data_IF_163233878215
#
_entry.id   IF_163233878215
#
_cell.length_a   1.000
_cell.length_b   1.000
_cell.length_c   1.000
_cell.angle_alpha   90.00
_cell.angle_beta   90.00
_cell.angle_gamma   90.00
#
_symmetry.space_group_name_H-M   'P 1'
#
loop_
_entity.id
_entity.type
_entity.pdbx_description
1 polymer ?
#
# COMPACT_ATOMS: atom_id res chain seq x y z
N UNK A 1 -2.03 10.37 11.11
CA UNK A 1 -1.78 11.60 10.41
C UNK A 1 -2.01 12.12 8.72
N UNK A 2 -2.08 11.10 8.38
CA UNK A 2 -2.60 11.15 6.82
C UNK A 2 -3.92 9.62 6.15
N UNK A 3 -4.81 9.45 7.33
CA UNK A 3 -5.19 8.45 6.72
C UNK A 3 -6.00 8.89 5.84
N UNK A 4 -6.96 8.18 4.47
CA UNK A 4 -7.37 8.61 3.55
C UNK A 4 -9.36 8.41 4.11
N UNK A 5 -9.58 7.34 5.38
CA UNK A 5 -10.39 6.60 5.29
C UNK A 5 -10.84 7.27 7.31
N UNK A 6 -11.03 8.44 7.42
CA UNK A 6 -11.15 8.94 9.11
C UNK A 6 -12.12 7.94 9.57
N UNK A 7 -11.88 7.47 10.84
CA UNK A 7 -13.16 7.47 11.51
C UNK A 7 -14.52 8.13 11.30
N UNK A 8 -15.76 7.43 10.84
CA UNK A 8 -16.91 7.72 11.28
C UNK A 8 -17.92 7.01 12.35
N UNK A 9 -18.98 7.37 13.00
CA UNK A 9 -19.68 6.97 14.11
C UNK A 9 -20.63 5.76 13.51
N UNK A 10 -20.35 5.70 12.24
CA UNK A 10 -21.62 4.81 11.54
C UNK A 10 -21.27 3.17 11.45
N UNK A 11 -19.97 2.88 12.22
CA UNK A 11 -19.63 1.32 12.09
C UNK A 11 -20.71 0.13 12.75
N UNK A 12 -21.60 0.42 12.03
CA UNK A 12 -22.18 -1.16 12.16
C UNK A 12 -21.24 -1.97 11.96
N UNK A 13 -20.26 -2.81 12.42
CA UNK A 13 -19.11 -4.07 11.93
C UNK A 13 -20.00 -5.28 11.73
N UNK A 14 -21.29 -5.35 12.56
CA UNK A 14 -21.99 -6.57 11.92
C UNK A 14 -22.90 -6.98 10.65
N UNK A 15 -23.43 -5.54 10.13
CA UNK A 15 -24.14 -5.14 8.91
C UNK A 15 -22.83 -5.27 7.82
N UNK A 16 -21.82 -4.30 7.99
CA UNK A 16 -20.81 -4.26 6.86
C UNK A 16 -20.58 -5.78 6.90
N UNK A 17 -20.24 -6.69 8.01
CA UNK A 17 -20.00 -8.44 7.34
C UNK A 17 -20.63 -9.05 6.53
N UNK A 18 -22.27 -9.22 7.01
CA UNK A 18 -22.84 -9.41 6.50
C UNK A 18 -23.26 -9.09 5.11
N UNK A 19 -22.99 -7.66 4.85
CA UNK A 19 -22.73 -7.10 3.51
C UNK A 19 -21.34 -7.63 2.41
N UNK A 20 -20.49 -8.30 2.97
CA UNK A 20 -19.34 -8.36 2.73
C UNK A 20 -19.47 -9.97 2.15
N UNK A 21 -19.82 -10.94 3.41
CA UNK A 21 -20.72 -12.04 2.93
C UNK A 21 -21.57 -11.95 1.71
N UNK A 22 -22.39 -11.80 1.64
CA UNK A 22 -23.32 -11.88 0.01
C UNK A 22 -22.49 -10.97 -1.56
N UNK A 23 -21.33 -10.35 -0.83
CA UNK A 23 -20.82 -9.57 -2.35
C UNK A 23 -19.91 -11.08 -2.63
N UNK A 24 -19.04 -11.62 -1.96
CA UNK A 24 -18.34 -12.45 -1.82
C UNK A 24 -19.74 -13.70 -2.57
N UNK A 25 -20.25 -14.25 -2.17
CA UNK A 25 -21.27 -14.78 -2.24
C UNK A 25 -21.89 -14.77 -3.98
N UNK A 26 -21.63 -13.40 -4.28
CA UNK A 26 -21.90 -12.99 -5.53
C UNK A 26 -20.83 -12.91 -6.96
N UNK A 27 -19.81 -12.81 -6.23
CA UNK A 27 -18.37 -12.52 -6.97
C UNK A 27 -18.37 -14.03 -8.20
N UNK A 28 -18.04 -13.72 -9.38
CA UNK A 28 -17.28 -14.76 -10.14
C UNK A 28 -16.52 -15.66 -9.82
N UNK A 29 -16.75 -16.46 -9.92
CA UNK A 29 -15.65 -17.62 -9.49
C UNK A 29 -14.15 -17.54 -10.36
N UNK A 30 -13.97 -16.83 -11.55
CA UNK A 30 -12.81 -16.06 -12.12
C UNK A 30 -12.52 -14.78 -11.48
N UNK A 31 -12.80 -14.36 -10.32
CA UNK A 31 -12.29 -13.60 -9.85
C UNK A 31 -10.74 -13.52 -9.17
N UNK A 32 -9.22 -12.99 -10.21
CA UNK A 32 -8.20 -13.44 -9.81
C UNK A 32 -7.60 -12.29 -8.42
N UNK A 33 -8.25 -11.67 -7.86
CA UNK A 33 -7.73 -11.35 -6.47
C UNK A 33 -9.26 -10.72 -5.67
N UNK A 34 -8.97 -10.46 -4.56
CA UNK A 34 -10.14 -9.79 -3.40
C UNK A 34 -9.29 -9.11 -2.10
N UNK A 35 -9.77 -7.84 -2.28
CA UNK A 35 -8.88 -7.12 -1.47
C UNK A 35 -9.57 -6.77 -0.12
N UNK A 36 -9.38 -7.42 1.16
CA UNK A 36 -10.02 -7.64 2.44
C UNK A 36 -9.53 -5.93 3.09
N UNK A 37 -10.22 -4.92 3.33
CA UNK A 37 -9.62 -3.48 3.57
C UNK A 37 -10.46 -3.04 4.91
N UNK A 38 -10.38 -1.50 4.79
CA UNK A 38 -11.37 -0.91 5.77
C UNK A 38 -10.42 0.08 6.74
N UNK A 39 -11.13 0.23 7.93
CA UNK A 39 -10.37 1.22 9.07
C UNK A 39 -8.93 -0.09 9.12
N UNK A 40 -9.22 -0.85 10.19
CA UNK A 40 -8.39 -1.74 10.68
C UNK A 40 -8.83 -3.45 10.36
N UNK A 41 -9.27 -4.33 9.28
CA UNK A 41 -9.52 -5.51 9.19
C UNK A 41 -9.54 -6.45 10.66
N UNK A 42 -8.44 -6.18 11.49
CA UNK A 42 -8.27 -7.26 12.68
C UNK A 42 -9.06 -6.93 13.42
N UNK A 43 -9.48 -5.76 13.77
CA UNK A 43 -10.74 -5.56 14.72
C UNK A 43 -11.79 -6.19 14.57
N UNK A 44 -12.32 -7.30 13.49
CA UNK A 44 -13.19 -8.24 13.45
C UNK A 44 -12.99 -9.41 14.28
N UNK A 45 -11.97 -9.63 14.62
CA UNK A 45 -11.64 -10.59 15.30
C UNK A 45 -11.70 -11.97 14.99
N UNK A 46 -12.60 -12.94 15.02
CA UNK A 46 -12.71 -14.40 14.48
C UNK A 46 -13.60 -14.67 13.41
N UNK A 47 -14.27 -13.18 13.46
CA UNK A 47 -14.91 -12.87 12.35
C UNK A 47 -14.02 -13.11 11.14
N UNK A 48 -12.66 -12.08 11.08
CA UNK A 48 -11.82 -12.08 10.00
C UNK A 48 -11.57 -13.31 9.42
N UNK A 49 -11.10 -14.22 10.37
CA UNK A 49 -11.02 -15.49 10.19
C UNK A 49 -12.35 -16.62 9.24
N UNK A 50 -13.28 -16.06 9.86
CA UNK A 50 -14.43 -16.76 9.14
C UNK A 50 -14.83 -16.11 8.18
N UNK A 51 -14.41 -15.23 7.62
CA UNK A 51 -14.55 -14.28 6.56
C UNK A 51 -13.01 -15.08 5.34
N UNK A 52 -12.30 -14.76 5.96
CA UNK A 52 -11.22 -15.65 5.14
C UNK A 52 -11.37 -17.11 4.47
N UNK A 53 -11.68 -17.67 5.54
CA UNK A 53 -12.16 -19.76 5.12
C UNK A 53 -13.46 -19.12 4.44
N UNK A 54 -14.40 -18.28 4.54
CA UNK A 54 -15.71 -18.30 3.40
C UNK A 54 -14.99 -18.08 1.83
N UNK A 55 -14.35 -16.79 1.88
CA UNK A 55 -13.36 -16.50 0.23
C UNK A 55 -13.01 -18.07 -0.17
N UNK A 56 -12.27 -18.41 0.76
CA UNK A 56 -11.49 -19.50 -0.08
C UNK A 56 -12.12 -21.22 -0.22
N UNK A 57 -13.34 -20.61 0.25
CA UNK A 57 -14.97 -22.21 0.15
C UNK A 57 -14.91 -21.36 -0.78
N UNK A 58 -15.65 -20.35 -1.22
CA UNK A 58 -16.12 -20.01 -2.63
C UNK A 58 -15.52 -19.36 -3.90
N UNK A 59 -14.28 -19.34 -3.11
CA UNK A 59 -13.33 -18.50 -4.98
C UNK A 59 -12.36 -19.07 -4.43
N UNK A 60 -12.07 -20.56 -4.55
CA UNK A 60 -10.60 -21.43 -4.03
C UNK A 60 -9.06 -20.82 -4.43
N UNK A 61 -9.64 -20.40 -6.29
CA UNK A 61 -8.07 -19.87 -6.91
C UNK A 61 -8.14 -18.34 -6.64
N UNK A 62 -8.63 -17.93 -6.00
CA UNK A 62 -8.56 -15.87 -5.85
C UNK A 62 -7.38 -15.72 -4.73
N UNK A 63 -6.54 -14.86 -5.18
CA UNK A 63 -5.74 -14.38 -4.23
C UNK A 63 -6.46 -13.40 -3.15
N UNK A 64 -6.38 -13.87 -1.63
CA UNK A 64 -6.51 -12.68 -1.17
C UNK A 64 -5.22 -11.55 -0.48
N UNK A 65 -5.62 -10.46 -0.63
CA UNK A 65 -4.79 -9.36 -0.23
C UNK A 65 -5.47 -8.74 1.08
N UNK A 66 -4.64 -8.94 1.90
CA UNK A 66 -5.72 -8.51 3.78
C UNK A 66 -4.53 -7.34 4.07
N UNK A 67 -5.01 -6.00 4.38
CA UNK A 67 -4.72 -4.93 4.08
C UNK A 67 -4.63 -4.21 5.44
N UNK A 68 -4.02 -4.63 5.79
CA UNK A 68 -3.89 -4.34 7.75
C UNK A 68 -2.53 -3.27 8.45
N UNK A 69 -2.66 -2.51 9.38
CA UNK A 69 -1.77 -2.15 10.49
C UNK A 69 -0.55 -3.14 10.97
N UNK A 70 -0.77 -4.67 10.49
CA UNK A 70 0.25 -5.55 11.09
C UNK A 70 0.21 -5.86 12.57
N UNK A 71 -0.43 -4.62 13.51
CA UNK A 71 -0.23 -4.72 14.96
C UNK A 71 -0.80 -5.94 15.85
N UNK A 72 -1.73 -6.30 15.18
CA UNK A 72 -2.55 -7.68 16.03
C UNK A 72 -1.62 -8.97 15.64
N UNK A 73 -1.33 -9.07 14.67
CA UNK A 73 0.07 -10.21 14.19
C UNK A 73 1.02 -9.71 15.73
N UNK A 74 1.59 -9.19 16.30
CA UNK A 74 2.40 -8.81 17.25
C UNK A 74 2.38 -10.02 18.45
N UNK A 75 0.77 -10.11 18.70
CA UNK A 75 0.46 -11.54 19.55
C UNK A 75 0.55 -12.99 18.57
N UNK A 76 1.75 -13.60 18.60
CA UNK A 76 1.76 -14.78 18.09
C UNK A 76 0.62 -15.66 17.76
N UNK A 77 -0.44 -15.84 18.30
CA UNK A 77 -1.35 -16.88 18.85
C UNK A 77 -2.40 -16.04 17.83
N UNK A 78 -2.61 -14.59 17.45
CA UNK A 78 -3.54 -14.32 16.36
C UNK A 78 -2.87 -14.77 15.22
N UNK A 79 -1.63 -14.51 15.05
CA UNK A 79 -0.70 -15.00 13.70
C UNK A 79 -1.12 -16.32 13.56
N UNK A 80 -1.16 -17.15 14.45
CA UNK A 80 -1.29 -18.54 14.36
C UNK A 80 -2.57 -19.10 13.88
N UNK A 81 -3.79 -18.24 14.53
CA UNK A 81 -5.20 -18.51 14.10
C UNK A 81 -5.58 -18.33 12.89
N UNK A 82 -4.67 -17.40 11.94
CA UNK A 82 -4.64 -16.06 10.66
C UNK A 82 -3.98 -17.96 9.65
N UNK A 83 -3.00 -18.48 10.75
CA UNK A 83 -2.12 -19.70 9.42
C UNK A 83 -3.14 -20.90 9.54
N UNK A 84 -4.35 -20.72 10.93
CA UNK A 84 -5.38 -22.17 10.30
C UNK A 84 -6.40 -22.13 9.37
N UNK A 85 -6.18 -20.77 8.79
CA UNK A 85 -6.82 -20.52 7.52
C UNK A 85 -6.24 -20.87 6.36
N UNK A 86 -5.22 -21.44 6.38
CA UNK A 86 -4.10 -21.78 5.30
C UNK A 86 -3.41 -20.45 4.48
N UNK A 87 -2.12 -20.27 4.49
CA UNK A 87 -0.78 -19.45 3.85
C UNK A 87 -1.32 -19.59 2.45
N UNK A 88 -1.45 -20.27 1.70
CA UNK A 88 -1.66 -19.81 -0.01
C UNK A 88 -2.56 -18.95 -0.16
N UNK A 89 -2.48 -18.25 -1.21
CA UNK A 89 -2.85 -17.08 -1.67
C UNK A 89 -3.44 -16.16 -0.45
N UNK A 90 -2.63 -16.31 0.76
CA UNK A 90 -3.17 -14.84 1.35
C UNK A 90 -1.55 -13.66 0.95
N UNK A 91 -1.80 -12.70 0.65
CA UNK A 91 -0.75 -11.51 1.19
C UNK A 91 -1.25 -10.39 1.92
N UNK A 92 -0.14 -10.54 2.29
CA UNK A 92 -0.57 -9.03 3.96
C UNK A 92 0.31 -8.09 3.39
N UNK A 93 -0.64 -7.04 2.97
CA UNK A 93 -0.42 -5.51 2.61
C UNK A 93 -0.12 -4.79 3.74
N UNK A 94 1.17 -4.65 4.37
CA UNK A 94 1.37 -3.91 5.57
C UNK A 94 2.30 -2.72 5.38
N UNK A 95 1.08 -1.55 6.21
CA UNK A 95 2.16 0.06 5.79
C UNK A 95 3.66 0.02 6.96
N UNK A 96 4.90 0.66 6.44
CA UNK A 96 5.74 0.58 7.45
C UNK A 96 6.01 2.66 6.72
N UNK A 97 6.07 3.10 8.07
CA UNK A 97 6.26 4.69 7.79
C UNK A 97 7.41 5.31 7.98
N UNK A 98 8.27 4.68 8.80
CA UNK A 98 9.91 4.97 8.78
C UNK A 98 10.55 3.38 9.25
N UNK A 99 12.18 3.94 9.13
CA UNK A 99 13.30 2.95 10.06
C UNK A 99 13.42 3.34 11.33
N UNK A 100 12.33 3.87 11.69
CA UNK A 100 13.14 4.58 13.24
C UNK A 100 11.29 4.96 14.04
N UNK A 101 11.42 4.45 15.13
CA UNK A 101 9.86 4.21 15.49
C UNK A 101 9.27 5.81 15.96
N UNK A 102 10.48 6.41 16.06
CA UNK A 102 9.69 7.91 16.89
C UNK A 102 9.06 8.55 15.30
N UNK A 103 9.38 8.18 14.08
CA UNK A 103 8.44 9.16 12.87
C UNK A 103 7.65 8.01 13.03
N UNK A 104 7.87 7.01 12.73
CA UNK A 104 6.32 5.91 12.27
C UNK A 104 5.34 6.06 13.31
N UNK A 105 5.51 6.16 14.89
CA UNK A 105 4.36 6.53 15.90
C UNK A 105 3.73 7.51 15.43
N UNK A 106 4.84 8.86 15.30
CA UNK A 106 4.36 10.06 15.02
C UNK A 106 3.30 10.22 13.85
N UNK A 107 4.06 9.64 12.21
CA UNK A 107 2.61 9.19 11.20
C UNK A 107 1.63 8.52 12.04
N UNK A 108 1.71 7.68 13.09
CA UNK A 108 0.31 6.72 13.17
C UNK A 108 -0.30 7.16 14.11
N UNK A 109 0.09 8.11 15.31
CA UNK A 109 -0.46 9.02 16.31
C UNK A 109 -0.54 8.09 17.27
N UNK A 110 0.30 6.73 17.42
CA UNK A 110 0.24 5.64 18.19
C UNK A 110 1.32 5.14 18.69
N UNK A 111 2.08 5.99 19.95
CA UNK A 111 3.05 5.13 20.78
C UNK A 111 3.15 3.45 20.50
N UNK A 112 4.71 2.80 20.37
CA UNK A 112 4.56 2.00 20.14
C UNK A 112 3.70 0.85 19.34
N UNK A 113 3.32 1.68 18.30
CA UNK A 113 2.86 0.95 16.97
C UNK A 113 4.10 0.46 15.98
N UNK A 114 5.09 0.98 16.12
CA UNK A 114 6.32 0.25 15.25
C UNK A 114 6.81 -0.89 15.67
N UNK A 115 7.49 -0.99 16.86
CA UNK A 115 7.25 -1.95 17.52
C UNK A 115 6.60 -3.21 17.35
N UNK A 116 5.19 -2.78 17.67
CA UNK A 116 3.86 -4.02 17.36
C UNK A 116 4.33 -4.57 15.94
N UNK A 117 4.11 -3.54 15.07
CA UNK A 117 4.39 -4.09 13.55
C UNK A 117 5.21 -4.52 13.36
N UNK A 118 6.23 -4.08 13.67
CA UNK A 118 7.93 -4.97 13.64
C UNK A 118 7.56 -6.65 14.18
N UNK A 119 7.04 -6.72 15.45
CA UNK A 119 7.13 -7.91 15.60
C UNK A 119 5.99 -8.39 15.24
N UNK A 120 4.64 -8.17 14.58
CA UNK A 120 3.76 -8.68 13.76
C UNK A 120 4.48 -9.39 12.04
N UNK A 121 5.26 -8.71 11.59
CA UNK A 121 5.56 -8.89 10.42
C UNK A 121 6.62 -9.78 10.62
N UNK A 122 7.75 -10.27 11.59
CA UNK A 122 8.26 -11.25 12.37
C UNK A 122 7.53 -12.62 13.09
N UNK A 123 6.43 -12.24 13.36
CA UNK A 123 5.71 -13.36 13.61
C UNK A 123 4.71 -13.37 12.08
N UNK A 124 4.32 -13.00 11.58
CA UNK A 124 3.79 -13.32 10.08
C UNK A 124 5.02 -13.99 9.53
N UNK A 125 6.34 -13.33 8.65
CA UNK A 125 7.16 -14.48 8.44
C UNK A 125 7.30 -16.05 9.25
N UNK A 126 7.22 -16.02 10.78
CA UNK A 126 7.52 -17.31 11.30
C UNK A 126 6.20 -18.48 10.78
N UNK A 127 5.20 -17.93 10.53
CA UNK A 127 3.78 -18.20 9.92
C UNK A 127 3.61 -18.85 8.65
N UNK A 128 5.11 -18.51 7.99
CA UNK A 128 4.83 -18.77 6.36
C UNK A 128 4.14 -17.91 5.68
N UNK A 129 3.49 -16.24 6.03
CA UNK A 129 2.88 -15.72 5.25
C UNK A 129 3.92 -14.88 4.01
N UNK A 130 3.01 -14.91 3.41
CA UNK A 130 3.71 -13.54 1.81
C UNK A 130 3.29 -12.17 2.53
N UNK A 131 4.67 -11.48 2.87
CA UNK A 131 4.04 -10.37 3.02
C UNK A 131 4.57 -9.04 2.05
N UNK A 132 3.61 -8.13 1.95
CA UNK A 132 3.84 -6.60 0.93
C UNK A 132 4.04 -5.67 1.84
N UNK A 133 5.63 -4.96 1.86
CA UNK A 133 5.60 -3.75 2.94
C UNK A 133 5.07 -2.15 2.21
N UNK A 134 4.34 -1.83 2.69
CA UNK A 134 3.86 -0.34 1.58
C UNK A 134 3.92 0.73 2.25
N UNK A 135 4.21 1.71 1.61
CA UNK A 135 5.69 2.80 2.29
C UNK A 135 4.71 3.74 1.22
N UNK A 136 3.80 4.58 2.07
CA UNK A 136 2.90 6.00 1.60
C UNK A 136 4.41 7.18 1.63
N UNK A 137 4.37 7.52 0.11
CA UNK A 137 5.33 9.03 0.55
C UNK A 137 4.78 10.05 0.88
N UNK A 138 5.06 10.78 2.22
CA UNK A 138 5.11 11.89 2.58
C UNK A 138 6.34 12.51 3.29
N UNK A 139 5.97 13.59 3.41
CA UNK A 139 6.92 15.05 4.01
C UNK A 139 8.34 14.08 5.22
N UNK A 140 7.46 13.58 6.00
CA UNK A 140 8.30 12.70 6.74
C UNK A 140 9.50 11.51 6.69
N UNK A 141 8.44 10.38 5.63
CA UNK A 141 9.02 9.49 4.90
C UNK A 141 9.98 9.64 4.16
N UNK A 142 9.73 10.84 2.95
CA UNK A 142 11.05 11.12 2.28
C UNK A 142 12.36 11.37 2.31
N UNK A 143 12.05 11.96 3.87
CA UNK A 143 13.40 12.19 4.14
C UNK A 143 14.44 11.31 4.48
N UNK A 144 13.42 10.33 4.52
CA UNK A 144 14.41 8.71 5.17
C UNK A 144 14.42 7.89 4.19
N UNK A 145 14.01 7.56 3.04
CA UNK A 145 14.03 6.86 1.85
C UNK A 145 15.29 6.02 1.95
N UNK A 146 16.59 6.24 1.47
CA UNK A 146 17.43 5.71 1.87
C UNK A 146 17.76 4.85 2.51
N UNK A 147 17.29 5.36 3.94
CA UNK A 147 17.95 4.77 5.17
C UNK A 147 16.51 3.70 5.32
N UNK A 148 15.67 3.74 4.83
CA UNK A 148 14.34 2.79 4.99
C UNK A 148 14.80 1.70 3.91
N UNK A 149 15.24 2.24 3.09
CA UNK A 149 15.42 0.71 2.02
C UNK A 149 17.20 -0.19 2.98
N UNK A 150 18.07 0.81 2.99
CA UNK A 150 18.52 0.07 4.10
C UNK A 150 18.06 -1.06 5.38
N UNK A 151 17.24 -0.69 5.83
CA UNK A 151 16.25 -1.10 7.29
C UNK A 151 15.52 -2.12 6.78
N UNK A 152 15.07 -2.15 5.91
CA UNK A 152 14.62 -3.48 4.69
C UNK A 152 14.97 -4.20 4.54
N UNK A 153 16.05 -4.29 3.75
CA UNK A 153 17.20 -5.13 3.57
C UNK A 153 17.75 -5.63 4.70
N UNK A 154 17.96 -5.23 5.67
CA UNK A 154 18.63 -5.90 6.65
C UNK A 154 18.03 -6.62 7.82
N UNK A 155 16.88 -5.93 7.70
CA UNK A 155 15.49 -6.42 8.94
C UNK A 155 14.31 -7.27 8.27
N UNK A 156 14.25 -6.94 7.32
CA UNK A 156 12.93 -7.58 6.39
C UNK A 156 13.17 -8.25 5.24
N UNK A 157 14.40 -9.26 5.17
CA UNK A 157 14.84 -9.63 3.83
C UNK A 157 13.46 -10.97 3.40
N UNK A 158 12.99 -10.98 4.26
CA UNK A 158 12.01 -11.91 4.20
C UNK A 158 10.57 -11.14 3.23
N UNK A 159 10.57 -10.10 3.14
CA UNK A 159 8.98 -10.05 2.47
C UNK A 159 8.95 -9.62 0.74
N UNK A 160 7.85 -10.06 0.08
CA UNK A 160 7.82 -10.74 -0.89
C UNK A 160 7.95 -9.22 -2.15
N UNK A 161 7.57 -8.17 -1.45
CA UNK A 161 7.42 -6.74 -2.35
C UNK A 161 7.10 -5.64 -1.39
N UNK A 162 7.62 -4.58 -1.69
CA UNK A 162 7.97 -3.59 -1.38
C UNK A 162 7.67 -2.51 -2.61
N UNK A 163 6.38 -1.79 -1.91
CA UNK A 163 5.04 -0.99 -2.69
C UNK A 163 5.71 0.48 -2.13
N UNK A 164 6.17 1.36 -2.58
CA UNK A 164 6.36 2.95 -2.54
C UNK A 164 4.65 3.65 -3.38
N UNK A 165 4.02 4.28 -2.66
CA UNK A 165 2.66 4.93 -3.00
C UNK A 165 3.14 5.93 -3.06
N UNK A 166 2.54 6.71 -4.37
CA UNK A 166 2.35 8.41 -4.04
C UNK A 166 0.91 8.41 -3.61
N UNK A 167 1.38 9.75 -2.50
CA UNK A 167 0.25 9.81 -1.32
C UNK A 167 -0.94 10.56 -1.78
N UNK A 168 -2.22 9.89 -1.99
CA UNK A 168 -3.58 10.46 -2.13
C UNK A 168 -3.51 11.39 -0.97
N UNK A 169 -4.60 12.64 -1.81
CA UNK A 169 -4.63 13.86 -0.89
C UNK A 169 -5.85 13.90 -0.40
N UNK A 170 -5.93 13.24 -0.04
CA UNK A 170 -7.65 13.30 0.61
C UNK A 170 -7.72 13.15 2.39
N UNK A 171 -9.01 12.81 2.85
CA UNK A 171 -8.90 12.70 4.47
C UNK A 171 -8.09 13.59 5.46
N UNK A 172 -7.57 12.91 6.27
CA UNK A 172 -6.61 13.41 7.43
C UNK A 172 -5.62 14.45 6.45
N UNK A 173 -5.01 14.42 5.62
CA UNK A 173 -4.02 14.49 4.88
C UNK A 173 -4.18 16.25 4.23
N UNK A 174 -5.93 16.75 4.05
CA UNK A 174 -5.83 17.69 4.15
C UNK A 174 -6.07 18.61 4.77
N UNK A 175 -6.06 18.09 6.31
CA UNK A 175 -6.15 18.56 7.61
C UNK A 175 -4.38 19.20 8.10
N UNK A 176 -3.86 17.97 7.87
CA UNK A 176 -2.21 18.08 8.00
C UNK A 176 -1.60 18.15 7.07
N UNK A 177 -1.87 19.13 5.97
CA UNK A 177 -1.10 19.43 4.52
C UNK A 177 0.22 19.87 4.81
N UNK A 178 0.55 20.98 6.05
CA UNK A 178 1.80 21.15 6.12
C UNK A 178 2.81 20.05 6.77
N UNK A 179 2.31 19.38 7.57
CA UNK A 179 2.93 18.22 8.25
C UNK A 179 3.13 17.31 7.53
N UNK A 180 2.24 16.66 5.92
CA UNK A 180 2.65 15.47 5.76
C UNK A 180 2.65 15.41 4.46
N UNK A 181 2.29 16.80 3.42
CA UNK A 181 2.61 16.41 1.82
C UNK A 181 3.60 17.47 1.21
N UNK A 182 4.01 16.47 0.61
CA UNK A 182 5.19 17.09 -0.35
C UNK A 182 5.15 16.85 -1.53
N UNK A 183 5.39 17.61 -2.85
CA UNK A 183 5.06 17.48 -4.17
C UNK A 183 6.26 15.88 -4.62
N UNK A 184 5.57 15.20 -5.23
CA UNK A 184 5.99 14.36 -5.79
C UNK A 184 7.41 14.65 -6.48
N UNK A 185 7.37 15.46 -7.05
CA UNK A 185 8.90 16.17 -7.80
C UNK A 185 10.17 16.20 -6.84
N UNK A 186 9.73 16.84 -5.66
CA UNK A 186 10.76 16.93 -4.59
C UNK A 186 11.34 16.13 -3.95
N UNK A 187 11.03 14.89 -4.21
CA UNK A 187 11.65 13.99 -3.72
C UNK A 187 12.08 12.40 -4.36
N UNK A 188 12.48 12.89 -5.89
CA UNK A 188 12.70 11.73 -6.94
C UNK A 188 13.89 11.38 -6.87
N UNK A 189 14.88 11.94 -6.14
CA UNK A 189 15.95 11.64 -6.03
C UNK A 189 16.13 10.31 -4.71
N UNK A 190 15.40 10.71 -3.82
CA UNK A 190 15.69 9.71 -2.31
C UNK A 190 14.82 8.69 -2.71
N UNK A 191 13.67 8.34 -3.52
CA UNK A 191 12.84 7.41 -3.90
C UNK A 191 13.55 6.73 -5.04
N UNK A 192 14.39 7.49 -6.37
CA UNK A 192 15.35 6.49 -7.06
C UNK A 192 16.54 5.86 -6.26
N UNK A 193 17.02 6.71 -5.28
CA UNK A 193 17.92 5.48 -4.57
C UNK A 193 17.20 4.53 -3.84
N UNK A 194 16.04 4.69 -3.13
CA UNK A 194 15.53 3.78 -2.59
C UNK A 194 15.17 2.64 -3.43
N UNK A 195 14.34 2.80 -4.38
CA UNK A 195 13.68 1.45 -5.27
C UNK A 195 15.10 0.87 -6.24
N UNK A 196 16.12 1.72 -6.33
CA UNK A 196 17.22 1.60 -7.17
C UNK A 196 18.64 -0.21 -6.11
N UNK A 197 17.86 0.51 -5.20
CA UNK A 197 18.71 0.01 -4.20
C UNK A 197 18.24 -1.15 -3.70
N UNK A 198 17.07 -0.96 -3.51
CA UNK A 198 16.39 -2.68 -2.87
C UNK A 198 16.09 -3.69 -4.39
N UNK A 199 16.07 -2.85 -5.27
CA UNK A 199 15.88 -4.16 -6.49
C UNK A 199 16.95 -4.43 -6.53
N UNK A 200 18.67 -3.71 -6.62
CA UNK A 200 19.70 -4.04 -6.39
C UNK A 200 20.02 -5.27 -5.52
N UNK A 201 19.72 -4.99 -4.37
CA UNK A 201 19.10 -6.25 -3.74
C UNK A 201 18.35 -7.59 -3.56
N UNK A 202 18.08 -7.58 -4.84
CA UNK A 202 17.06 -8.54 -5.61
C UNK A 202 15.41 -8.31 -4.87
N UNK A 203 15.11 -7.51 -4.40
CA UNK A 203 13.55 -7.40 -3.45
C UNK A 203 12.46 -6.92 -4.91
N UNK A 204 11.49 -7.09 -4.84
CA UNK A 204 10.35 -7.09 -5.87
C UNK A 204 9.72 -5.30 -5.28
N UNK A 205 10.22 -4.92 -5.86
CA UNK A 205 9.89 -3.44 -5.90
C UNK A 205 9.04 -2.77 -7.06
N UNK A 206 8.04 -2.19 -6.70
CA UNK A 206 7.16 -1.38 -7.48
C UNK A 206 6.66 0.16 -6.89
N UNK A 207 6.19 0.82 -8.05
CA UNK A 207 6.01 2.29 -7.22
C UNK A 207 4.58 2.90 -8.16
N UNK A 208 3.49 3.06 -7.07
CA UNK A 208 2.06 3.23 -7.50
C UNK A 208 2.04 4.59 -7.31
N UNK A 209 0.93 4.95 -8.26
CA UNK A 209 0.07 6.20 -7.88
C UNK A 209 0.75 7.28 -7.96
N UNK A 210 2.00 7.43 -8.98
CA UNK A 210 2.29 8.22 -9.24
C UNK A 210 2.87 7.90 -10.90
N UNK A 211 2.43 9.70 -11.92
CA UNK A 211 2.63 9.51 -13.42
C UNK A 211 3.97 9.48 -13.20
N UNK A 212 4.47 9.00 -14.68
CA UNK A 212 5.40 8.93 -15.17
C UNK A 212 6.12 10.21 -15.14
N UNK A 213 5.26 11.28 -15.66
CA UNK A 213 5.80 12.99 -15.60
C UNK A 213 6.64 13.70 -14.88
N UNK A 214 6.22 13.04 -13.30
CA UNK A 214 6.92 12.89 -12.21
C UNK A 214 7.70 12.47 -11.55
N UNK A 215 8.09 11.09 -12.57
CA UNK A 215 9.21 10.40 -12.13
C UNK A 215 10.02 10.59 -12.88
N UNK A 216 11.39 10.14 -12.43
CA UNK A 216 12.16 10.09 -13.15
C UNK A 216 12.57 8.81 -13.90
N UNK A 217 13.35 9.31 -14.84
CA UNK A 217 13.24 8.03 -16.01
C UNK A 217 13.55 6.78 -15.56
N UNK A 218 14.48 6.00 -15.16
CA UNK A 218 15.05 5.27 -14.29
C UNK A 218 14.26 4.42 -13.37
N UNK A 219 13.12 5.15 -13.16
CA UNK A 219 11.76 4.85 -11.91
C UNK A 219 10.72 4.27 -13.00
N UNK A 220 10.27 4.55 -14.25
CA UNK A 220 9.54 4.04 -14.88
C UNK A 220 9.09 2.48 -14.86
N UNK A 221 10.69 1.65 -14.91
CA UNK A 221 10.10 0.17 -15.50
C UNK A 221 9.40 -0.41 -13.96
N UNK A 222 9.43 0.47 -12.56
CA UNK A 222 9.38 0.13 -11.57
C UNK A 222 7.56 0.72 -11.17
N UNK A 223 7.04 1.72 -12.47
CA UNK A 223 5.97 2.31 -12.14
C UNK A 223 5.01 1.19 -12.23
N UNK A 224 3.66 1.27 -11.60
CA UNK A 224 2.46 0.17 -11.63
C UNK A 224 1.16 0.74 -11.79
N UNK A 225 0.17 0.81 -12.89
CA UNK A 225 -0.97 1.41 -12.58
C UNK A 225 -1.54 0.54 -11.28
N UNK A 226 -2.86 1.92 -10.81
CA UNK A 226 -3.38 1.27 -9.90
C UNK A 226 -4.38 0.72 -9.84
N UNK A 227 -4.92 -0.60 -9.27
CA UNK A 227 -6.08 -1.96 -9.25
C UNK A 227 -7.05 -1.40 -9.92
N UNK A 228 -7.51 -0.21 -9.61
CA UNK A 228 -8.86 0.20 -9.94
C UNK A 228 -9.05 1.35 -11.11
N UNK A 229 -9.05 1.03 -12.27
CA UNK A 229 -9.39 2.10 -13.05
C UNK A 229 -10.21 3.06 -12.70
N UNK A 230 -11.39 2.64 -12.32
CA UNK A 230 -12.41 4.09 -11.88
C UNK A 230 -11.87 4.69 -10.92
N UNK A 231 -10.54 4.90 -10.59
CA UNK A 231 -9.64 6.12 -10.05
C UNK A 231 -8.49 6.62 -10.71
N UNK A 232 -8.41 6.39 -11.95
CA UNK A 232 -7.56 6.83 -12.89
C UNK A 232 -8.40 8.13 -13.90
N UNK A 233 -7.73 9.09 -13.96
CA UNK A 233 -8.13 10.36 -14.42
C UNK A 233 -7.03 10.65 -15.45
N UNK A 234 -7.39 11.34 -16.28
CA UNK A 234 -5.64 12.03 -17.03
C UNK A 234 -6.31 13.09 -17.23
N UNK A 235 -5.50 14.66 -17.28
CA UNK A 235 -5.85 15.95 -17.93
C UNK A 235 -5.69 15.75 -19.46
N UNK A 236 -6.49 17.17 -20.00
CA UNK A 236 -6.14 17.12 -21.41
C UNK A 236 -4.95 17.45 -22.15
N UNK A 237 -3.86 17.81 -21.71
CA UNK A 237 -2.72 17.29 -21.94
C UNK A 237 -1.79 16.27 -21.62
N UNK A 238 -1.99 15.02 -21.54
CA UNK A 238 -2.29 13.59 -21.13
C UNK A 238 -2.58 13.28 -22.94
N UNK A 239 -3.38 13.92 -23.63
CA UNK A 239 -3.61 13.03 -24.85
C UNK A 239 -2.35 13.42 -25.81
N UNK A 240 -1.66 14.06 -25.61
CA UNK A 240 -0.21 14.50 -25.96
C UNK A 240 0.86 13.44 -25.80
N UNK A 241 0.72 13.30 -24.82
CA UNK A 241 1.70 12.30 -23.80
C UNK A 241 1.98 10.66 -24.42
N UNK A 242 3.08 10.98 -24.71
CA UNK A 242 3.91 8.99 -25.16
C UNK A 242 3.70 8.36 -24.39
N UNK A 243 3.42 8.35 -22.75
CA UNK A 243 3.53 7.15 -21.81
C UNK A 243 2.13 7.32 -21.20
N UNK A 244 1.05 7.85 -21.99
CA UNK A 244 -0.03 7.76 -20.95
C UNK A 244 -1.16 6.38 -21.02
N UNK A 245 -0.44 5.37 -21.76
CA UNK A 245 -1.21 3.98 -22.00
C UNK A 245 -0.54 3.28 -20.66
N UNK A 246 0.53 3.57 -20.69
CA UNK A 246 1.24 3.36 -19.49
C UNK A 246 1.48 3.75 -17.99
N UNK A 247 0.88 5.09 -18.05
CA UNK A 247 0.58 6.05 -16.97
C UNK A 247 -0.29 5.37 -15.78
N UNK A 248 -0.11 5.40 -14.86
CA UNK A 248 -1.32 5.35 -13.84
C UNK A 248 -2.65 6.10 -13.83
N UNK A 249 -2.32 7.74 -14.47
CA UNK A 249 -2.33 8.47 -14.16
C UNK A 249 -2.64 9.26 -13.37
N UNK A 250 -4.10 9.98 -12.94
CA UNK A 250 -4.11 11.12 -11.90
C UNK A 250 -4.95 10.33 -10.80
N UNK A 251 -5.03 10.51 -9.34
CA UNK A 251 -6.16 9.82 -8.95
C UNK A 251 -7.61 10.84 -8.53
N UNK A 252 -8.73 10.50 -9.15
CA UNK A 252 -10.08 11.47 -9.21
C UNK A 252 -10.04 11.92 -7.86
N UNK A 253 -9.99 11.08 -7.00
CA UNK A 253 -9.94 11.78 -5.36
C UNK A 253 -9.24 12.60 -5.18
N UNK A 254 -7.82 12.67 -5.30
CA UNK A 254 -6.74 13.82 -4.92
C UNK A 254 -7.02 15.09 -5.53
N UNK A 255 -7.30 16.01 -4.10
CA UNK A 255 -7.79 17.24 -4.49
C UNK A 255 -6.71 18.60 -4.85
N UNK A 256 -5.29 17.58 -4.25
CA UNK A 256 -3.89 18.43 -5.46
C UNK A 256 -3.09 17.56 -6.02
N UNK A 257 -2.54 17.91 -7.02
CA UNK A 257 -1.57 17.86 -7.71
C UNK A 257 -0.56 18.11 -7.49
N UNK A 258 0.64 17.22 -8.17
CA UNK A 258 1.92 17.62 -8.54
C UNK A 258 1.98 18.72 -9.62
N UNK A 259 3.43 19.49 -8.94
CA UNK A 259 3.44 20.86 -10.02
C UNK A 259 4.52 20.79 -10.90
N UNK A 260 4.83 19.64 -11.38
CA UNK A 260 5.70 18.52 -12.39
C UNK A 260 5.03 17.95 -13.36
N UNK A 261 3.63 18.07 -13.53
CA UNK A 261 2.39 17.77 -14.50
C UNK A 261 2.80 17.96 -15.89
N UNK A 262 3.29 17.68 -16.47
CA UNK A 262 3.22 17.84 -18.09
C UNK A 262 3.19 16.77 -18.91
N UNK A 263 3.12 16.67 -20.44
CA UNK A 263 3.00 15.73 -20.91
C UNK A 263 4.43 15.74 -21.44
N UNK A 264 4.69 13.44 -21.60
CA UNK A 264 6.39 13.31 -21.81
C UNK A 264 6.03 13.17 -23.51
N UNK A 265 6.94 13.99 -24.42
CA UNK A 265 6.77 13.93 -25.76
C UNK A 265 7.85 12.96 -26.04
N UNK A 266 7.53 11.86 -26.96
CA UNK A 266 8.45 11.45 -27.95
C UNK A 266 9.92 12.04 -28.53
N UNK A 267 11.23 11.40 -27.66
CA UNK A 267 12.33 12.19 -28.53
C UNK A 267 12.38 11.33 -29.22
N UNK A 268 12.09 11.66 -30.09
CA UNK A 268 12.65 10.89 -31.82
C UNK A 268 14.06 11.19 -32.11
N UNK A 269 15.14 10.10 -31.17
CA UNK A 269 16.47 9.81 -31.53
C UNK A 269 16.99 9.86 -33.03
N UNK A 270 17.57 11.18 -33.36
CA UNK A 270 17.75 11.01 -34.99
C UNK A 270 19.06 9.88 -34.84
#
# INVERSE_FOLDING_TARGET
LMCCQPPNNSNDLERNYIKNIKLIDSAPASLPSIGITGGEPTLLGDKLFSLINHIKAKLPETEIHLLTNGRAFADINYAKKLMQCGTEKILLGIPIHSDCSSDHDYITQSKGSFDETMLGLYNLERCGFDVELRIVLNRITCQRLPQMANFIYRNLPFVRYVAFMGMEYTGFTIKNHDLVWIDPIDYQEQLESAVCELNRWGLNVSVFNLTHCVLNENLWKFAVKSISDWKNEYAEFCDECALKEKCCGLFATSRKQSKGLQPIKVILCE
#
